data_IF_035271800408
#
_entry.id   IF_035271800408
#
_cell.length_a   1.000
_cell.length_b   1.000
_cell.length_c   1.000
_cell.angle_alpha   90.00
_cell.angle_beta   90.00
_cell.angle_gamma   90.00
#
_symmetry.space_group_name_H-M   'P 1'
#
loop_
_entity.id
_entity.type
_entity.pdbx_description
1 polymer ?
#
# COMPACT_ATOMS: atom_id res chain seq x y z
N UNK A 1 -13.43 15.93 -8.03
CA UNK A 1 -11.65 15.67 -6.56
C UNK A 1 -12.35 15.34 -5.51
N UNK A 2 -13.93 15.61 -5.02
CA UNK A 2 -14.27 15.75 -3.78
C UNK A 2 -14.21 14.24 -3.33
N UNK A 3 -14.75 13.00 -3.84
CA UNK A 3 -14.88 11.62 -4.00
C UNK A 3 -13.81 10.88 -3.32
N UNK A 4 -12.47 11.63 -4.08
CA UNK A 4 -11.05 11.29 -3.62
C UNK A 4 -10.82 11.31 -1.98
N UNK A 5 -11.09 11.95 -1.47
CA UNK A 5 -10.85 12.75 -0.39
C UNK A 5 -11.48 12.17 0.78
N UNK A 6 -13.15 11.73 0.32
CA UNK A 6 -14.02 11.39 1.38
C UNK A 6 -14.11 9.90 1.38
N UNK A 7 -13.32 9.15 0.65
CA UNK A 7 -13.21 7.51 0.51
C UNK A 7 -12.21 7.42 0.94
N UNK A 8 -10.90 8.41 1.36
CA UNK A 8 -9.68 8.26 2.29
C UNK A 8 -9.53 8.48 3.65
N UNK A 9 -10.35 9.52 3.78
CA UNK A 9 -10.96 9.63 5.44
C UNK A 9 -11.69 8.52 6.00
N UNK A 10 -12.61 7.81 5.23
CA UNK A 10 -13.61 7.18 6.00
C UNK A 10 -13.40 5.50 6.03
N UNK A 11 -12.42 5.07 5.18
CA UNK A 11 -11.99 3.47 5.46
C UNK A 11 -11.19 2.90 5.91
N UNK A 12 -11.42 2.13 6.96
CA UNK A 12 -10.91 1.62 7.88
C UNK A 12 -9.22 0.78 6.88
N UNK A 13 -9.83 -0.01 6.07
CA UNK A 13 -8.46 -0.41 5.29
C UNK A 13 -8.67 -0.11 3.67
N UNK A 14 -7.57 0.12 3.01
CA UNK A 14 -7.23 0.24 1.63
C UNK A 14 -7.32 -1.18 0.72
N UNK A 15 -8.51 -1.38 0.59
CA UNK A 15 -8.42 -2.50 -0.27
C UNK A 15 -8.25 -2.49 -1.54
N UNK A 16 -6.94 -2.95 -2.38
CA UNK A 16 -7.05 -3.00 -3.83
C UNK A 16 -6.47 -4.71 -3.95
N UNK A 17 -7.81 -4.87 -5.30
CA UNK A 17 -7.46 -6.14 -5.61
C UNK A 17 -7.40 -5.99 -6.82
N UNK A 18 -6.39 -5.31 -8.20
CA UNK A 18 -6.93 -5.19 -9.52
C UNK A 18 -6.17 -6.10 -9.79
N UNK A 19 -6.40 -6.87 -11.37
CA UNK A 19 -6.03 -8.13 -11.97
C UNK A 19 -4.73 -8.04 -12.37
N UNK A 20 -3.65 -8.46 -11.82
CA UNK A 20 -2.26 -8.70 -12.63
C UNK A 20 -2.06 -8.90 -13.81
N UNK A 21 -1.13 -7.99 -14.37
CA UNK A 21 -0.18 -7.06 -14.53
C UNK A 21 -0.87 -5.92 -14.73
N UNK A 22 -1.79 -5.13 -14.20
CA UNK A 22 -2.47 -4.07 -15.08
C UNK A 22 -1.99 -2.76 -14.34
N UNK A 23 -1.74 -2.67 -12.54
CA UNK A 23 -1.39 -1.40 -11.81
C UNK A 23 -0.17 -1.31 -12.16
N UNK A 24 0.78 -0.15 -12.98
CA UNK A 24 1.34 0.07 -12.89
C UNK A 24 2.11 1.63 -11.56
N UNK A 25 1.54 1.53 -11.21
CA UNK A 25 2.17 2.67 -9.67
C UNK A 25 1.44 3.00 -8.37
N UNK A 26 0.05 2.42 -8.76
CA UNK A 26 -0.77 2.47 -7.22
C UNK A 26 -0.74 4.18 -6.18
N UNK A 27 -0.50 4.78 -6.55
CA UNK A 27 -0.52 5.83 -6.34
C UNK A 27 -1.67 6.80 -5.01
N UNK A 28 -2.83 5.90 -5.43
CA UNK A 28 -3.70 5.75 -4.29
C UNK A 28 -3.39 5.17 -3.27
N UNK A 29 -2.85 4.21 -3.39
CA UNK A 29 -2.36 3.63 -2.12
C UNK A 29 -1.47 3.70 -1.19
N UNK A 30 -0.62 4.92 -1.91
CA UNK A 30 0.39 5.94 -1.23
C UNK A 30 -0.30 6.97 -0.45
N UNK A 31 -1.42 7.58 -1.16
CA UNK A 31 -2.33 8.59 -0.79
C UNK A 31 -3.02 8.08 0.65
N UNK A 32 -3.93 6.82 0.39
CA UNK A 32 -4.19 5.70 1.72
C UNK A 32 -3.38 5.98 2.65
N UNK A 33 -2.10 5.59 2.73
CA UNK A 33 -0.99 5.12 3.30
C UNK A 33 -0.76 6.33 4.11
N UNK A 34 -0.47 7.61 3.51
CA UNK A 34 -0.73 9.08 3.90
C UNK A 34 -1.51 9.75 5.15
N UNK A 35 -2.59 8.91 4.57
CA UNK A 35 -3.78 9.06 6.11
C UNK A 35 -3.70 7.83 6.99
N UNK A 36 -3.08 7.30 6.94
CA UNK A 36 -3.02 6.13 8.10
C UNK A 36 -3.84 5.21 7.54
N UNK A 37 -4.31 5.07 6.66
CA UNK A 37 -5.68 3.93 6.98
C UNK A 37 -4.60 2.65 6.05
N UNK A 38 -4.17 1.34 6.49
CA UNK A 38 -3.50 0.84 6.28
C UNK A 38 -3.81 -0.29 4.84
N UNK A 39 -2.60 -0.88 4.12
CA UNK A 39 -2.95 -1.34 3.00
C UNK A 39 -3.72 -2.75 2.94
N UNK A 40 -4.53 -3.58 2.14
CA UNK A 40 -4.48 -4.62 1.90
C UNK A 40 -4.55 -4.89 0.40
N UNK A 41 -3.87 -5.39 0.19
CA UNK A 41 -3.24 -5.45 -1.13
C UNK A 41 -2.38 -6.13 -2.07
N UNK A 42 -2.54 -6.86 -2.99
CA UNK A 42 -1.85 -8.10 -3.48
C UNK A 42 -0.40 -7.07 -3.88
N UNK A 43 0.89 -8.22 -3.94
CA UNK A 43 2.06 -7.88 -4.08
C UNK A 43 2.10 -6.91 -5.70
N UNK A 44 1.81 -6.09 -6.14
CA UNK A 44 1.75 -5.34 -7.56
C UNK A 44 1.69 -3.95 -7.27
N UNK A 45 2.15 -3.44 -8.82
CA UNK A 45 3.15 -2.05 -8.26
C UNK A 45 3.86 -1.67 -7.07
N UNK A 46 3.76 -0.44 -6.54
CA UNK A 46 4.64 -0.20 -5.40
C UNK A 46 4.50 -0.94 -4.04
N UNK A 47 3.61 -1.82 -3.57
CA UNK A 47 3.33 -2.65 -2.82
C UNK A 47 4.21 -3.42 -2.32
N UNK A 48 4.99 -4.56 -3.23
CA UNK A 48 6.21 -5.15 -2.64
C UNK A 48 7.41 -4.74 -2.48
N UNK A 49 7.49 -3.10 -2.73
CA UNK A 49 8.75 -2.36 -2.21
C UNK A 49 8.19 -2.13 -0.70
N UNK A 50 7.07 -1.43 -0.42
CA UNK A 50 6.86 -1.26 1.09
C UNK A 50 6.07 -1.81 1.85
N UNK A 51 5.37 -2.83 1.75
CA UNK A 51 4.48 -4.16 2.68
C UNK A 51 5.28 -4.32 3.50
N UNK A 52 5.33 -4.19 4.35
CA UNK A 52 5.60 -4.96 5.72
C UNK A 52 4.25 -5.64 6.33
N UNK A 53 3.99 -6.65 5.99
CA UNK A 53 2.88 -7.61 6.27
C UNK A 53 2.78 -7.80 8.12
N UNK A 54 1.58 -7.80 7.92
CA UNK A 54 1.27 -7.23 9.56
C UNK A 54 1.31 -6.04 10.46
N UNK A 55 2.19 -5.26 10.03
CA UNK A 55 3.30 -4.12 10.38
C UNK A 55 1.99 -2.40 9.83
N UNK A 56 2.32 -2.85 8.62
CA UNK A 56 1.85 -1.69 8.01
C UNK A 56 0.36 -1.87 6.76
N UNK A 57 0.09 -2.93 7.01
CA UNK A 57 -1.08 -3.67 5.89
C UNK A 57 -0.59 -4.94 5.87
N UNK A 58 -0.87 -5.88 5.12
CA UNK A 58 -1.35 -6.80 4.36
C UNK A 58 -1.25 -7.20 2.80
N UNK A 59 -0.03 -7.79 3.04
CA UNK A 59 0.01 -9.17 1.26
C UNK A 59 -1.25 -10.17 1.21
N UNK A 60 -1.73 -9.44 -0.20
CA UNK A 60 -2.81 -10.37 -0.67
C UNK A 60 -1.69 -11.51 -1.39
N UNK A 61 -1.96 -13.05 -1.32
CA UNK A 61 -1.49 -13.86 -1.80
C UNK A 61 0.12 -14.15 -1.83
N UNK A 62 1.12 -14.03 -2.60
CA UNK A 62 2.24 -14.78 -2.25
C UNK A 62 3.06 -14.34 -3.98
N UNK A 63 2.47 -13.55 -4.57
CA UNK A 63 3.10 -12.75 -5.73
C UNK A 63 2.78 -13.66 -7.17
N UNK A 64 2.15 -14.46 -7.29
CA UNK A 64 1.96 -15.67 -8.35
C UNK A 64 1.52 -14.79 -9.69
N UNK A 65 2.40 -15.51 -10.91
CA UNK A 65 2.82 -14.69 -12.16
C UNK A 65 1.21 -15.49 -12.56
N UNK A 66 0.78 -16.73 -12.48
CA UNK A 66 -0.13 -17.33 -13.07
C UNK A 66 -1.62 -16.74 -12.45
N UNK A 67 -2.52 -16.05 -12.99
CA UNK A 67 -4.15 -15.95 -13.05
C UNK A 67 -4.67 -17.27 -12.54
N UNK A 68 -5.16 -17.07 -11.16
CA UNK A 68 -6.52 -17.80 -11.02
C UNK A 68 -7.24 -17.45 -9.75
N UNK A 69 -8.08 -17.09 -10.57
CA UNK A 69 -9.38 -16.27 -9.66
C UNK A 69 -9.71 -17.02 -8.57
N UNK A 70 -9.85 -18.24 -8.74
CA UNK A 70 -10.27 -19.25 -7.23
C UNK A 70 -9.10 -19.21 -6.00
N UNK A 71 -8.20 -19.11 -6.41
CA UNK A 71 -6.87 -19.02 -5.16
C UNK A 71 -6.88 -17.54 -5.32
N UNK A 72 -6.83 -16.92 -6.08
CA UNK A 72 -6.74 -15.34 -5.97
C UNK A 72 -8.14 -14.66 -4.78
N UNK A 73 -9.33 -14.95 -4.80
CA UNK A 73 -10.36 -14.77 -4.05
C UNK A 73 -10.02 -15.71 -2.87
N UNK A 74 -9.96 -16.71 -2.53
CA UNK A 74 -9.24 -17.38 -1.38
C UNK A 74 -8.85 -16.72 -0.22
N UNK A 75 -7.03 -16.58 -0.88
CA UNK A 75 -6.21 -15.70 -0.40
C UNK A 75 -6.66 -14.68 0.15
N UNK A 76 -7.65 -13.74 -0.68
CA UNK A 76 -8.55 -12.57 0.06
C UNK A 76 -9.08 -12.94 1.18
N UNK A 77 -9.57 -14.04 0.85
CA UNK A 77 -10.65 -14.04 2.17
C UNK A 77 -10.08 -14.66 3.43
N UNK A 78 -9.13 -15.03 3.02
CA UNK A 78 -8.71 -15.62 4.01
C UNK A 78 -7.44 -14.50 5.01
N UNK A 79 -6.99 -14.06 4.30
CA UNK A 79 -6.44 -12.69 4.65
C UNK A 79 -7.50 -11.44 5.48
N UNK A 80 -8.75 -11.67 5.32
CA UNK A 80 -9.38 -10.92 6.15
C UNK A 80 -10.07 -11.30 6.89
N UNK A 81 -10.38 -12.81 7.08
CA UNK A 81 -10.97 -13.66 8.06
C UNK A 81 -9.61 -13.83 9.25
N UNK A 82 -8.42 -14.33 8.89
CA UNK A 82 -7.20 -14.73 9.31
C UNK A 82 -7.03 -13.90 10.18
N UNK A 83 -6.65 -12.50 9.77
CA UNK A 83 -5.25 -11.74 9.82
C UNK A 83 -6.04 -10.15 10.12
N UNK A 84 -6.65 -9.78 9.03
CA UNK A 84 -7.51 -8.02 9.61
C UNK A 84 -8.22 -8.19 10.42
N UNK A 85 -9.49 -9.47 10.21
CA UNK A 85 -10.49 -9.04 11.25
C UNK A 85 -9.74 -8.75 12.63
N UNK A 86 -9.07 -10.47 12.98
CA UNK A 86 -8.28 -10.36 14.08
C UNK A 86 -7.52 -9.17 15.30
N UNK A 87 -7.03 -8.89 14.12
CA UNK A 87 -5.93 -7.59 14.22
C UNK A 87 -7.09 -6.51 14.50
N UNK A 88 -7.88 -6.18 14.03
CA UNK A 88 -9.25 -5.18 14.17
C UNK A 88 -9.80 -5.56 16.21
N UNK A 89 -10.11 -6.68 15.98
CA UNK A 89 -10.88 -7.00 17.45
C UNK A 89 -9.57 -6.76 18.54
N UNK A 90 -8.06 -6.78 18.15
CA UNK A 90 -7.02 -6.88 19.10
C UNK A 90 -7.67 -5.06 19.59
N UNK A 91 -8.20 -4.10 19.17
CA UNK A 91 -8.43 -2.86 19.85
C UNK A 91 -7.35 -2.03 19.10
N UNK A 92 -8.19 -0.91 19.86
CA UNK A 92 -7.87 0.64 19.14
C UNK A 92 -6.08 0.56 18.85
N UNK A 93 -5.56 0.44 20.29
CA UNK A 93 -3.87 0.73 20.47
C UNK A 93 -3.42 -0.40 19.06
N UNK A 94 -3.87 -1.44 18.89
CA UNK A 94 -2.70 -2.33 18.19
C UNK A 94 -3.57 -1.47 16.49
N UNK A 95 -4.94 -1.03 16.17
CA UNK A 95 -4.37 -0.33 15.23
C UNK A 95 -4.05 0.79 14.67
N UNK A 96 -4.07 1.73 16.08
CA UNK A 96 -3.55 2.92 15.74
C UNK A 96 -1.53 2.84 15.20
N UNK A 97 -1.33 1.57 16.06
CA UNK A 97 0.47 1.42 15.60
C UNK A 97 0.33 1.41 14.54
N UNK A 98 -0.67 0.03 13.71
CA UNK A 98 -0.49 0.29 12.27
C UNK A 98 -1.05 1.11 11.07
N UNK A 99 -1.81 2.24 11.97
CA UNK A 99 -1.78 3.65 11.55
C UNK A 99 -1.08 4.18 10.97
N UNK A 100 -0.01 4.39 12.24
CA UNK A 100 1.53 5.15 12.41
C UNK A 100 2.57 4.52 11.54
N UNK A 101 2.45 3.29 11.74
CA UNK A 101 3.84 2.37 10.48
C UNK A 101 2.92 2.44 8.81
N UNK A 102 1.66 2.37 8.62
CA UNK A 102 1.36 3.46 7.16
C UNK A 102 1.67 4.74 6.87
N UNK A 103 1.51 5.43 7.60
CA UNK A 103 2.01 6.91 7.45
C UNK A 103 3.52 7.01 7.42
N UNK A 104 3.90 6.41 8.41
CA UNK A 104 5.59 6.21 8.47
C UNK A 104 6.30 5.95 7.12
N UNK A 105 5.36 4.68 6.59
CA UNK A 105 6.09 4.16 4.77
C UNK A 105 5.44 5.15 4.00
N UNK A 106 4.41 5.71 4.05
CA UNK A 106 4.42 6.86 2.78
C UNK A 106 5.51 7.43 3.14
N UNK A 107 6.45 8.41 3.92
CA UNK A 107 6.94 9.33 3.75
C UNK A 107 8.11 8.48 2.58
N UNK A 108 8.41 7.39 2.43
CA UNK A 108 9.94 6.89 1.90
C UNK A 108 9.26 7.05 0.39
N UNK A 109 7.69 7.49 0.05
CA UNK A 109 6.99 7.24 -1.55
C UNK A 109 6.37 8.55 -2.18
N UNK A 110 7.13 9.82 -0.92
CA UNK A 110 6.50 11.19 -1.66
C UNK A 110 7.09 11.63 -3.14
N UNK A 111 5.99 12.62 -3.34
CA UNK A 111 6.39 13.37 -4.66
C UNK A 111 7.72 14.35 -5.09
N UNK A 112 8.08 14.94 -3.29
CA UNK A 112 8.81 15.66 -2.80
C UNK A 112 10.55 14.73 -2.93
N UNK A 113 10.30 13.66 -2.62
CA UNK A 113 11.74 12.79 -3.01
C UNK A 113 12.03 12.27 -4.42
N UNK A 114 10.69 12.08 -4.55
CA UNK A 114 11.20 12.05 -6.31
C UNK A 114 11.81 12.88 -7.36
N UNK A 115 11.04 14.58 -6.89
CA UNK A 115 11.57 15.29 -7.71
C UNK A 115 12.87 15.68 -7.11
N UNK A 116 13.51 15.86 -5.53
CA UNK A 116 14.51 16.31 -5.43
C UNK A 116 15.82 14.84 -5.86
N UNK A 117 15.55 13.34 -6.07
CA UNK A 117 16.29 12.37 -6.56
C UNK A 117 16.27 12.67 -7.65
N UNK A 118 15.39 12.87 -8.58
CA UNK A 118 15.43 13.58 -10.10
C UNK A 118 16.87 14.77 -10.33
N UNK A 119 16.81 15.69 -9.85
CA UNK A 119 17.39 17.02 -9.58
C UNK A 119 18.80 16.59 -9.07
N UNK A 120 18.99 15.59 -8.24
CA UNK A 120 20.54 14.67 -7.97
C UNK A 120 20.90 14.42 -8.67
N UNK A 121 20.23 13.12 -10.07
CA UNK A 121 20.45 12.46 -10.91
C UNK A 121 20.92 13.39 -12.08
N UNK A 122 20.31 14.45 -12.36
CA UNK A 122 20.01 15.24 -13.47
C UNK A 122 21.61 16.49 -13.29
N UNK A 123 22.05 16.74 -11.68
CA UNK A 123 22.78 17.55 -11.37
C UNK A 123 24.09 16.56 -11.91
N UNK A 124 24.33 15.54 -11.52
CA UNK A 124 25.58 15.00 -12.01
C UNK A 124 25.78 14.76 -12.98
N UNK A 125 24.90 14.73 -13.97
CA UNK A 125 25.17 14.87 -15.44
C UNK A 125 25.89 16.29 -16.06
N UNK A 126 25.37 17.46 -15.45
CA UNK A 126 25.44 19.04 -15.36
C UNK A 126 27.08 19.09 -15.08
N UNK A 127 27.51 18.37 -13.80
CA UNK A 127 28.53 18.32 -13.37
C UNK A 127 29.81 17.73 -14.72
N UNK A 128 29.49 16.67 -15.35
CA UNK A 128 30.63 16.27 -16.22
C UNK A 128 30.87 16.93 -17.34
N UNK A 129 30.62 17.85 -17.34
CA UNK A 129 31.17 19.32 -18.70
C UNK A 129 31.50 20.28 -18.27
#
# INVERSE_FOLDING_TARGET
MDTGLAMTSGVDIWLNNPIRPMEASGTSGMKAAMNGVPNCSILDGWWPEACEHGVNGWAVGEGEDERDDVRDAKALYDTLEFEVLPAWANGPEHWNDMMRASIATSARFTGARMISDYLRFYANFSSSS
#
